data_IF_947257771783
#
_entry.id   IF_947257771783
#
_cell.length_a   1.000
_cell.length_b   1.000
_cell.length_c   1.000
_cell.angle_alpha   90.00
_cell.angle_beta   90.00
_cell.angle_gamma   90.00
#
_symmetry.space_group_name_H-M   'P 1'
#
loop_
_entity.id
_entity.type
_entity.pdbx_description
1 polymer ?
#
# COMPACT_ATOMS: atom_id res chain seq x y z
N UNK A 1 -18.74 -3.91 12.82
CA UNK A 1 -16.85 -4.39 12.34
C UNK A 1 -16.18 -3.24 12.81
N UNK A 2 -15.07 -3.31 13.96
CA UNK A 2 -14.02 -2.27 14.04
C UNK A 2 -13.17 -1.85 12.90
N UNK A 3 -13.45 -0.32 13.36
CA UNK A 3 -12.38 0.18 11.81
C UNK A 3 -10.93 -0.49 12.12
N UNK A 4 -10.12 -0.62 12.75
CA UNK A 4 -9.27 -1.77 12.65
C UNK A 4 -9.50 -2.74 11.73
N UNK A 5 -10.26 -3.55 11.81
CA UNK A 5 -10.68 -4.84 11.12
C UNK A 5 -10.85 -4.27 9.87
N UNK A 6 -11.39 -3.40 9.25
CA UNK A 6 -11.51 -2.91 7.95
C UNK A 6 -10.03 -2.97 7.40
N UNK A 7 -9.53 -2.33 8.17
CA UNK A 7 -8.12 -1.54 7.37
C UNK A 7 -6.99 -2.20 7.44
N UNK A 8 -7.19 -3.49 8.14
CA UNK A 8 -5.98 -4.62 8.38
C UNK A 8 -6.51 -5.63 6.75
N UNK A 9 -7.93 -6.11 6.57
CA UNK A 9 -8.58 -6.27 5.35
C UNK A 9 -8.03 -5.30 3.87
N UNK A 10 -7.61 -3.99 3.96
CA UNK A 10 -7.65 -3.10 2.69
C UNK A 10 -5.95 -3.56 2.68
N UNK A 11 -5.30 -3.66 4.04
CA UNK A 11 -3.68 -3.79 3.99
C UNK A 11 -3.33 -5.34 3.24
N UNK A 12 -3.85 -5.86 3.68
CA UNK A 12 -3.79 -7.48 3.55
C UNK A 12 -4.25 -7.60 1.54
N UNK A 13 -5.46 -6.67 1.28
CA UNK A 13 -5.99 -6.82 -0.07
C UNK A 13 -4.89 -6.50 -1.01
N UNK A 14 -4.19 -4.84 -0.68
CA UNK A 14 -3.21 -4.50 -1.40
C UNK A 14 -2.12 -4.74 -1.83
N UNK A 15 -1.30 -5.60 -0.59
CA UNK A 15 -0.45 -6.48 -0.56
C UNK A 15 -0.21 -7.34 -1.62
N UNK A 16 -1.75 -8.46 -1.61
CA UNK A 16 -1.85 -9.23 -2.64
C UNK A 16 -1.85 -8.82 -3.82
N UNK A 17 -2.72 -7.65 -4.19
CA UNK A 17 -2.78 -7.11 -5.38
C UNK A 17 -1.01 -6.73 -6.07
N UNK A 18 -0.39 -6.06 -5.45
CA UNK A 18 0.96 -5.93 -5.46
C UNK A 18 1.91 -7.00 -6.09
N UNK A 19 1.37 -8.05 -5.53
CA UNK A 19 2.01 -9.07 -5.76
C UNK A 19 1.90 -10.20 -6.59
N UNK A 20 0.52 -10.27 -7.06
CA UNK A 20 0.37 -11.04 -8.01
C UNK A 20 0.11 -10.12 -9.70
N UNK A 21 0.10 -8.42 -9.53
CA UNK A 21 0.14 -7.82 -10.55
C UNK A 21 1.75 -6.91 -11.25
N UNK A 22 2.54 -7.61 -10.20
CA UNK A 22 3.81 -6.93 -10.14
C UNK A 22 4.63 -6.96 -11.89
N UNK A 23 4.27 -7.54 -12.84
CA UNK A 23 4.97 -7.94 -14.11
C UNK A 23 4.08 -6.82 -15.16
N UNK A 24 2.78 -6.39 -14.53
CA UNK A 24 1.97 -5.39 -15.62
C UNK A 24 2.15 -3.96 -15.65
N UNK A 25 2.43 -3.51 -16.94
CA UNK A 25 2.77 -1.99 -16.88
C UNK A 25 1.56 -1.33 -16.01
N UNK A 26 0.14 -2.36 -16.61
CA UNK A 26 -1.00 -1.57 -16.53
C UNK A 26 -1.69 -2.97 -15.89
N UNK A 27 -2.62 -3.31 -14.70
CA UNK A 27 -3.80 -3.79 -14.21
C UNK A 27 -4.67 -3.33 -14.74
N UNK A 28 -5.41 -4.63 -14.37
CA UNK A 28 -7.29 -4.24 -14.65
C UNK A 28 -8.00 -3.49 -13.47
N UNK A 29 -6.91 -2.67 -12.38
CA UNK A 29 -7.03 -1.86 -11.41
C UNK A 29 -7.15 -0.72 -11.85
N UNK A 30 -7.77 -0.13 -12.06
CA UNK A 30 -7.09 2.01 -12.45
C UNK A 30 -6.77 2.30 -11.89
N UNK A 31 -7.48 1.88 -10.11
CA UNK A 31 -7.19 2.99 -9.41
C UNK A 31 -5.83 2.48 -8.73
N UNK A 32 -5.58 1.08 -8.53
CA UNK A 32 -4.65 0.66 -8.36
C UNK A 32 -2.94 1.19 -9.22
N UNK A 33 -3.24 1.09 -10.19
CA UNK A 33 -2.25 2.02 -11.52
C UNK A 33 -2.13 3.49 -10.50
N UNK A 34 -3.19 3.78 -10.47
CA UNK A 34 -3.05 5.46 -9.80
C UNK A 34 -2.25 5.75 -9.00
N UNK A 35 -2.63 4.55 -7.90
CA UNK A 35 -2.22 4.93 -6.31
C UNK A 35 -0.48 4.23 -6.90
N UNK A 36 0.01 3.56 -7.09
CA UNK A 36 1.51 3.10 -7.70
C UNK A 36 1.95 4.30 -8.33
N UNK A 37 1.03 5.46 -9.14
CA UNK A 37 1.70 6.07 -9.84
C UNK A 37 2.42 7.32 -8.77
N UNK A 38 0.88 7.31 -7.98
CA UNK A 38 1.70 8.31 -6.74
C UNK A 38 2.25 7.96 -5.66
N UNK A 39 2.66 7.27 -5.60
CA UNK A 39 4.01 7.16 -4.66
C UNK A 39 5.55 6.81 -5.39
N UNK A 40 5.71 6.69 -6.71
CA UNK A 40 6.57 6.24 -7.33
C UNK A 40 7.60 7.10 -7.42
N UNK A 41 7.71 8.23 -6.77
CA UNK A 41 8.23 9.50 -6.74
C UNK A 41 8.93 9.26 -5.11
N UNK A 42 8.59 8.89 -4.50
CA UNK A 42 8.79 8.59 -3.12
C UNK A 42 10.13 7.84 -2.93
N UNK A 43 11.48 8.52 -1.84
CA UNK A 43 12.01 7.83 -2.18
C UNK A 43 12.78 6.08 -1.42
N UNK A 44 11.41 5.70 -0.61
CA UNK A 44 10.93 4.76 0.18
C UNK A 44 10.19 3.43 -1.07
N UNK A 45 9.99 4.22 -2.13
CA UNK A 45 9.23 3.21 -3.44
C UNK A 45 9.79 2.35 -3.89
N UNK A 46 11.69 1.69 -3.80
CA UNK A 46 12.05 0.93 -3.75
C UNK A 46 11.96 -0.35 -3.11
N UNK A 47 11.42 -0.49 -1.61
CA UNK A 47 10.91 -0.75 -1.12
C UNK A 47 9.43 -2.07 -1.08
N UNK A 48 8.32 -1.22 -1.74
CA UNK A 48 7.64 -1.69 -2.33
C UNK A 48 7.60 -2.72 -3.89
N UNK A 49 9.29 -1.85 -4.54
CA UNK A 49 9.63 -2.86 -6.38
C UNK A 49 9.98 -3.83 -5.71
N UNK A 50 10.88 -3.70 -4.88
CA UNK A 50 12.31 -4.96 -4.26
C UNK A 50 10.51 -6.40 -3.24
N UNK A 51 10.01 -5.68 -2.96
CA UNK A 51 8.96 -6.41 -2.06
C UNK A 51 8.09 -7.44 -3.16
N UNK A 52 7.58 -6.43 -3.58
CA UNK A 52 6.30 -7.40 -4.41
C UNK A 52 6.51 -7.55 -6.07
N UNK A 53 7.14 -6.89 -5.94
CA UNK A 53 8.24 -7.01 -7.64
C UNK A 53 8.74 -7.89 -8.07
N UNK A 54 10.27 -7.95 -7.35
CA UNK A 54 11.28 -8.23 -7.53
C UNK A 54 10.88 -9.70 -6.25
N UNK A 55 9.81 -9.87 -5.78
CA UNK A 55 9.52 -10.91 -5.04
C UNK A 55 10.22 -10.91 -3.55
N UNK A 56 11.22 -9.90 -3.05
CA UNK A 56 12.75 -10.22 -1.97
C UNK A 56 11.73 -10.30 -1.05
N UNK A 57 12.76 -11.31 -0.05
CA UNK A 57 12.37 -11.26 1.49
C UNK A 57 12.93 -10.28 1.95
N UNK A 58 12.68 -9.89 3.32
CA UNK A 58 12.42 -8.06 3.84
C UNK A 58 14.02 -8.00 4.33
N UNK A 59 14.46 -9.37 5.04
CA UNK A 59 15.91 -9.20 4.97
C UNK A 59 16.85 -8.90 4.43
N UNK A 60 16.53 -10.02 3.14
CA UNK A 60 17.57 -9.18 1.99
C UNK A 60 17.60 -7.64 1.10
N UNK A 61 15.92 -7.49 1.23
CA UNK A 61 15.56 -6.17 1.11
C UNK A 61 16.31 -4.97 2.13
N UNK A 62 16.37 -5.29 3.29
CA UNK A 62 17.04 -4.10 4.65
C UNK A 62 18.74 -4.69 4.47
N UNK A 63 19.28 -5.36 4.41
CA UNK A 63 20.82 -5.58 3.69
C UNK A 63 21.12 -5.04 2.65
N UNK A 64 19.74 -4.42 1.49
CA UNK A 64 20.27 -3.48 0.09
C UNK A 64 20.43 -1.89 0.62
N UNK A 65 19.42 -1.85 1.47
CA UNK A 65 19.21 -0.20 2.01
C UNK A 65 19.89 0.23 3.00
N UNK A 66 20.48 1.47 2.77
CA UNK A 66 21.24 2.27 3.88
C UNK A 66 19.98 2.47 5.09
N UNK A 67 19.04 1.57 5.23
CA UNK A 67 18.09 2.26 6.33
C UNK A 67 18.06 1.26 7.33
N UNK A 68 17.95 1.20 8.74
CA UNK A 68 17.33 0.48 9.59
C UNK A 68 16.02 -0.09 9.66
N UNK A 69 16.35 -1.96 9.90
CA UNK A 69 14.95 -2.77 9.97
C UNK A 69 14.10 -1.82 10.21
N UNK A 70 13.84 -1.58 11.25
CA UNK A 70 12.67 -0.89 11.55
C UNK A 70 11.95 0.11 10.81
N UNK A 71 13.07 1.16 10.40
CA UNK A 71 12.50 2.46 9.17
C UNK A 71 12.19 1.60 7.82
N UNK A 72 12.73 0.56 7.58
CA UNK A 72 12.35 -0.14 6.23
C UNK A 72 10.98 -0.96 6.31
N UNK A 73 10.15 -1.45 7.53
CA UNK A 73 8.92 -2.04 7.74
C UNK A 73 7.31 -0.36 7.87
N UNK A 74 8.39 0.21 8.52
CA UNK A 74 7.30 1.43 8.70
C UNK A 74 6.97 2.40 7.54
N UNK A 75 8.27 2.40 6.95
CA UNK A 75 7.75 3.26 5.75
C UNK A 75 7.41 2.50 4.32
N UNK A 76 7.79 1.19 4.17
CA UNK A 76 6.61 -0.10 3.66
C UNK A 76 5.04 0.17 3.78
N UNK A 77 4.85 -0.07 5.13
CA UNK A 77 3.27 -0.12 5.70
C UNK A 77 2.79 1.88 5.18
N UNK A 78 3.89 2.63 5.53
CA UNK A 78 2.77 4.08 5.08
C UNK A 78 2.99 4.16 3.73
N UNK A 79 3.45 3.43 2.95
CA UNK A 79 3.66 3.42 1.32
C UNK A 79 2.43 2.77 1.33
N UNK A 80 2.06 1.29 1.77
CA UNK A 80 0.67 0.39 1.48
C UNK A 80 0.14 1.59 1.57
N UNK A 81 -0.11 1.66 3.26
CA UNK A 81 -1.54 2.83 4.07
C UNK A 81 -1.91 3.99 2.50
N UNK A 82 -1.19 4.92 2.11
CA UNK A 82 -0.64 5.81 0.76
C UNK A 82 -1.50 4.99 -0.27
N UNK A 83 -1.28 3.60 -0.91
CA UNK A 83 -2.24 2.83 -1.82
C UNK A 83 -3.24 3.10 -1.44
N UNK A 84 -3.74 2.44 0.00
CA UNK A 84 -5.28 2.12 0.22
C UNK A 84 -6.25 3.45 0.56
N UNK A 85 -5.42 4.60 1.16
CA UNK A 85 -5.94 5.97 0.50
C UNK A 85 -6.59 6.03 -0.58
N UNK A 86 -5.58 6.05 -2.06
CA UNK A 86 -6.05 6.20 -3.20
C UNK A 86 -6.94 5.38 -3.42
N UNK A 87 -6.58 4.07 -3.39
CA UNK A 87 -7.69 3.24 -3.57
C UNK A 87 -9.11 2.84 -3.27
N UNK A 88 -9.05 3.14 -2.52
CA UNK A 88 -10.71 3.17 -1.34
C UNK A 88 -10.93 4.29 -1.07
N UNK A 89 -10.64 5.71 -1.79
CA UNK A 89 -10.74 7.33 -1.58
C UNK A 89 -12.12 7.11 -1.24
N UNK A 90 -13.69 7.00 -2.07
CA UNK A 90 -14.92 7.03 -2.19
C UNK A 90 -15.34 6.29 -0.99
N UNK A 91 -14.73 5.03 -0.75
CA UNK A 91 -15.30 4.00 0.49
C UNK A 91 -15.10 4.78 1.77
N UNK A 92 -13.64 5.71 2.13
CA UNK A 92 -13.27 6.24 3.51
C UNK A 92 -14.37 7.56 3.34
N UNK A 93 -14.32 8.33 2.69
CA UNK A 93 -14.89 9.77 2.16
C UNK A 93 -16.51 9.00 2.98
N UNK A 94 -17.18 7.85 1.99
CA UNK A 94 -18.51 7.60 2.32
C UNK A 94 -18.61 7.25 3.79
N UNK A 95 -16.93 6.41 4.71
CA UNK A 95 -17.64 6.40 5.59
C UNK A 95 -17.36 7.41 7.02
N UNK A 96 -16.70 8.22 6.13
CA UNK A 96 -16.35 9.27 6.60
C UNK A 96 -17.69 10.47 6.89
N UNK A 97 -19.04 10.58 5.76
CA UNK A 97 -19.83 11.19 5.68
C UNK A 97 -21.41 10.70 6.80
N UNK A 98 -20.84 9.11 6.94
CA UNK A 98 -21.94 8.45 7.49
C UNK A 98 -21.44 9.04 8.61
N UNK A 99 -20.75 8.72 9.36
CA UNK A 99 -20.57 8.79 11.14
C UNK A 99 -20.48 10.62 11.33
N UNK A 100 -20.79 10.95 10.19
CA UNK A 100 -20.95 12.86 10.67
C UNK A 100 -23.03 13.17 10.90
N UNK A 101 -23.49 11.47 10.22
CA UNK A 101 -24.97 11.90 10.35
C UNK A 101 -25.22 11.55 11.68
N UNK A 102 -25.06 10.81 11.99
CA UNK A 102 -25.11 9.92 13.79
C UNK A 102 -24.57 10.83 15.10
N UNK A 103 -24.12 12.21 14.71
CA UNK A 103 -23.35 12.77 15.45
C UNK A 103 -23.97 14.06 16.05
#
# INVERSE_FOLDING_TARGET
>A
MSEDRKRDNRFRTVEKLLYIHHDCEKTRYPQLDKAIDRIRDDKYYPIIEMRYFRKMKMDEIIEKLPYSRKTVYDKRNKLIDRIIDVMYADDIMKEIMETKKDA
#
